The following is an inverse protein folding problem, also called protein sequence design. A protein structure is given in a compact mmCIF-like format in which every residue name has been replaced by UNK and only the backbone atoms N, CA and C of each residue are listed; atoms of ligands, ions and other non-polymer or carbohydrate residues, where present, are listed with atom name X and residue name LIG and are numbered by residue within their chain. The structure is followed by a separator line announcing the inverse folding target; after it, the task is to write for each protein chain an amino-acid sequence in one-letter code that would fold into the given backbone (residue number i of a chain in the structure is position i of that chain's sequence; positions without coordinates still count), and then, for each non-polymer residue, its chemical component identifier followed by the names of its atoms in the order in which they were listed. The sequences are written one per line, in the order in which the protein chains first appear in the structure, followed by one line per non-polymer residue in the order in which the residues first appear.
data_IF_557528158452
#
_entry.id   IF_557528158452
#
_cell.length_a   1.000
_cell.length_b   1.000
_cell.length_c   1.000
_cell.angle_alpha   90.00
_cell.angle_beta   90.00
_cell.angle_gamma   90.00
#
_symmetry.space_group_name_H-M   'P 1'
#
loop_
_entity.id
_entity.type
_entity.pdbx_description
1 polymer ?
#
# COMPACT_ATOMS: atom_id res chain seq x y z
N UNK A 1 -18.39 -37.41 -23.41
CA UNK A 1 -17.31 -36.13 -23.20
C UNK A 1 -17.77 -34.64 -22.64
N UNK A 2 -17.35 -34.63 -21.51
CA UNK A 2 -17.06 -33.59 -20.38
C UNK A 2 -16.35 -33.60 -20.11
N UNK A 3 -14.93 -32.55 -20.37
CA UNK A 3 -13.85 -32.66 -19.73
C UNK A 3 -13.89 -31.92 -18.65
N UNK A 4 -13.45 -32.55 -17.69
CA UNK A 4 -13.13 -32.32 -16.11
C UNK A 4 -12.30 -31.19 -15.87
N UNK A 5 -12.83 -30.02 -15.53
CA UNK A 5 -11.81 -28.65 -15.15
C UNK A 5 -10.81 -29.49 -13.85
N UNK A 6 -9.62 -29.25 -14.45
CA UNK A 6 -8.74 -29.06 -13.79
C UNK A 6 -8.37 -28.67 -12.55
N UNK A 7 -8.84 -29.40 -11.09
CA UNK A 7 -8.73 -29.04 -9.84
C UNK A 7 -7.16 -28.13 -8.99
N UNK A 8 -6.57 -28.04 -10.44
CA UNK A 8 -5.38 -27.52 -10.22
C UNK A 8 -4.68 -25.90 -10.48
N UNK A 9 -5.92 -24.70 -10.34
CA UNK A 9 -5.83 -23.59 -10.57
C UNK A 9 -6.43 -23.20 -8.76
N UNK A 10 -5.62 -24.01 -7.96
CA UNK A 10 -6.19 -23.85 -6.58
C UNK A 10 -6.01 -22.77 -5.58
N UNK A 11 -6.61 -22.21 -5.33
CA UNK A 11 -6.53 -20.67 -4.07
C UNK A 11 -4.84 -20.60 -3.61
N UNK A 12 -4.68 -19.07 -4.17
CA UNK A 12 -3.21 -19.06 -3.60
C UNK A 12 -2.31 -19.30 -2.47
N UNK A 13 -1.63 -19.46 -2.57
CA UNK A 13 -0.72 -19.98 -1.26
C UNK A 13 -0.47 -18.98 -0.28
N UNK A 14 -0.72 -17.50 -0.44
CA UNK A 14 -1.21 -16.09 0.15
C UNK A 14 -2.21 -16.66 1.27
N UNK A 15 -3.31 -16.84 0.54
CA UNK A 15 -4.57 -17.24 1.05
C UNK A 15 -4.81 -18.20 1.65
N UNK A 16 -4.13 -19.33 1.34
CA UNK A 16 -4.20 -20.22 2.41
C UNK A 16 -3.31 -20.09 3.58
N UNK A 17 -2.35 -19.19 3.14
CA UNK A 17 -1.60 -19.21 4.64
C UNK A 17 -2.74 -18.04 5.71
N UNK A 18 -3.29 -17.25 5.14
CA UNK A 18 -4.22 -15.92 5.45
C UNK A 18 -5.09 -17.00 6.71
N UNK A 19 -5.99 -18.33 5.60
CA UNK A 19 -7.40 -19.34 6.05
C UNK A 19 -6.49 -19.81 7.47
N UNK A 20 -5.28 -20.32 7.24
CA UNK A 20 -4.36 -20.42 8.01
C UNK A 20 -4.30 -19.91 9.82
N UNK A 21 -3.73 -18.56 9.65
CA UNK A 21 -3.51 -17.31 10.32
C UNK A 21 -5.17 -17.16 11.32
N UNK A 22 -5.78 -16.64 10.02
CA UNK A 22 -7.25 -16.89 10.37
C UNK A 22 -8.03 -18.02 11.85
N UNK A 23 -8.12 -18.77 11.21
CA UNK A 23 -8.52 -20.33 12.07
C UNK A 23 -7.51 -20.63 13.33
N UNK A 24 -6.12 -19.86 13.16
CA UNK A 24 -5.37 -19.83 14.82
C UNK A 24 -5.77 -19.10 15.76
N UNK A 25 -6.85 -18.05 14.80
CA UNK A 25 -7.10 -16.80 15.61
C UNK A 25 -8.67 -17.42 16.79
N UNK A 26 -8.86 -18.53 16.04
CA UNK A 26 -10.09 -19.12 16.65
C UNK A 26 -11.27 -18.72 16.27
N UNK A 27 -11.26 -18.30 14.80
CA UNK A 27 -12.47 -17.49 13.72
C UNK A 27 -12.75 -19.05 13.06
N UNK A 28 -13.98 -19.02 12.67
CA UNK A 28 -15.12 -20.46 12.02
C UNK A 28 -15.49 -19.36 10.87
N UNK A 29 -15.33 -20.02 9.77
CA UNK A 29 -15.97 -19.79 8.93
C UNK A 29 -17.15 -19.78 8.49
N UNK A 30 -18.14 -20.87 8.97
CA UNK A 30 -19.23 -21.15 9.05
C UNK A 30 -20.13 -19.97 9.98
N UNK A 31 -19.79 -19.13 10.70
CA UNK A 31 -19.99 -18.29 11.52
C UNK A 31 -20.42 -16.67 11.19
N UNK A 32 -21.13 -15.90 11.22
CA UNK A 32 -21.00 -14.46 10.76
C UNK A 32 -19.78 -13.82 11.33
N UNK A 33 -19.20 -13.19 10.81
CA UNK A 33 -18.13 -12.06 11.72
C UNK A 33 -18.87 -10.90 12.88
N UNK A 34 -17.94 -11.10 13.93
CA UNK A 34 -18.66 -9.74 14.73
C UNK A 34 -17.94 -8.88 14.31
N UNK A 35 -18.30 -7.63 13.91
CA UNK A 35 -17.73 -6.20 13.87
C UNK A 35 -17.89 -5.17 15.06
N UNK A 36 -16.81 -4.62 15.85
CA UNK A 36 -16.58 -3.96 16.96
C UNK A 36 -16.14 -2.60 16.31
N UNK A 37 -16.79 -1.64 16.64
CA UNK A 37 -16.87 -0.26 16.03
C UNK A 37 -16.12 0.78 17.48
N UNK A 38 -15.22 1.36 16.97
CA UNK A 38 -15.05 2.31 18.18
C UNK A 38 -15.80 3.19 18.76
N UNK A 39 -15.79 3.71 19.50
CA UNK A 39 -16.63 5.06 19.82
C UNK A 39 -15.86 6.18 19.25
N UNK A 40 -16.40 6.98 18.78
CA UNK A 40 -16.25 8.14 18.41
C UNK A 40 -15.46 9.07 19.02
N UNK A 41 -14.86 8.85 20.19
CA UNK A 41 -13.50 9.72 21.18
C UNK A 41 -12.53 8.90 20.62
N UNK A 42 -12.48 7.40 20.49
CA UNK A 42 -11.59 6.52 20.19
C UNK A 42 -11.30 6.83 18.23
N UNK A 43 -12.42 7.19 17.70
CA UNK A 43 -11.77 7.25 15.93
C UNK A 43 -11.25 8.47 16.08
N UNK A 44 -11.85 9.60 16.78
CA UNK A 44 -10.72 10.87 16.94
C UNK A 44 -9.76 10.22 17.29
N UNK A 45 -9.34 9.68 18.40
CA UNK A 45 -7.62 10.09 18.97
C UNK A 45 -6.48 8.96 17.89
N UNK A 46 -7.53 7.71 17.43
CA UNK A 46 -6.69 7.20 16.41
C UNK A 46 -6.19 8.36 15.36
N UNK A 47 -7.24 9.12 14.48
CA UNK A 47 -7.18 9.87 13.45
C UNK A 47 -6.04 10.89 13.88
N UNK A 48 -6.16 11.38 15.17
CA UNK A 48 -5.25 12.63 15.33
C UNK A 48 -3.65 11.91 15.97
N UNK A 49 -3.51 10.61 16.14
CA UNK A 49 -2.42 9.71 15.91
C UNK A 49 -1.79 9.57 14.38
N UNK A 50 -2.72 9.19 13.63
CA UNK A 50 -2.11 9.08 11.86
C UNK A 50 -2.90 10.55 10.97
N UNK A 51 -2.79 11.55 11.90
CA UNK A 51 -2.67 12.94 11.40
C UNK A 51 -1.89 12.84 9.68
N UNK A 52 -0.74 12.89 10.19
CA UNK A 52 0.64 12.46 8.60
C UNK A 52 -0.10 11.81 7.79
N UNK A 53 -0.28 10.69 7.85
CA UNK A 53 -0.74 9.48 6.86
C UNK A 53 -2.42 10.45 6.19
N UNK A 54 -2.81 10.41 7.38
CA UNK A 54 -4.51 11.00 6.51
C UNK A 54 -4.06 12.46 5.83
N UNK A 55 -3.13 12.79 5.74
CA UNK A 55 -3.20 14.25 5.31
C UNK A 55 -1.82 14.03 3.78
N UNK A 56 -1.19 12.78 3.86
CA UNK A 56 -0.35 12.40 3.03
C UNK A 56 -1.57 11.71 1.77
N UNK A 57 -2.79 11.25 2.54
CA UNK A 57 -3.87 10.69 1.55
C UNK A 57 -5.05 11.41 1.13
N UNK A 58 -4.90 12.68 1.03
CA UNK A 58 -6.26 13.50 1.22
C UNK A 58 -6.70 13.69 -0.54
N UNK A 59 -5.27 13.87 -1.18
CA UNK A 59 -5.51 13.74 -2.67
C UNK A 59 -5.49 12.64 -3.30
N UNK A 60 -5.10 11.42 -3.20
CA UNK A 60 -5.17 10.37 -3.49
C UNK A 60 -7.26 9.65 -3.09
N UNK A 61 -6.83 9.66 -1.88
CA UNK A 61 -8.41 9.61 -1.72
C UNK A 61 -9.70 10.34 -2.33
N UNK A 62 -9.35 11.90 -2.68
CA UNK A 62 -10.22 12.12 -3.63
C UNK A 62 -10.47 11.87 -5.15
N UNK A 63 -9.48 11.80 -5.55
CA UNK A 63 -8.96 11.21 -6.53
C UNK A 63 -10.10 9.60 -6.98
N UNK A 64 -9.79 8.45 -5.97
CA UNK A 64 -9.99 7.19 -5.68
C UNK A 64 -11.44 7.49 -5.37
N UNK A 65 -11.93 8.38 -5.08
CA UNK A 65 -13.63 8.75 -4.45
C UNK A 65 -14.09 9.53 -6.12
N UNK A 66 -13.19 9.64 -7.00
CA UNK A 66 -14.50 9.78 -8.20
C UNK A 66 -14.35 8.83 -9.29
N UNK A 67 -13.35 8.06 -8.75
CA UNK A 67 -13.37 6.78 -9.60
C UNK A 67 -14.35 5.48 -9.12
N UNK A 68 -14.33 5.57 -8.08
CA UNK A 68 -15.44 4.70 -7.52
C UNK A 68 -16.42 5.08 -7.71
N UNK A 69 -16.90 6.64 -7.78
CA UNK A 69 -18.48 7.11 -8.25
C UNK A 69 -18.46 6.96 -9.73
N UNK A 70 -17.63 6.42 -10.57
CA UNK A 70 -17.46 6.56 -11.76
C UNK A 70 -18.01 4.84 -12.04
N UNK A 71 -17.22 3.98 -11.42
CA UNK A 71 -16.68 2.89 -11.52
C UNK A 71 -17.71 1.14 -10.47
N UNK A 72 -18.14 1.97 -9.52
CA UNK A 72 -18.51 1.32 -8.88
C UNK A 72 -18.02 0.79 -7.34
N UNK A 73 -17.78 1.12 -6.21
CA UNK A 73 -16.53 0.69 -5.33
C UNK A 73 -16.38 2.31 -3.89
N UNK A 74 -16.01 1.40 -3.16
CA UNK A 74 -15.19 2.53 -2.28
C UNK A 74 -13.67 2.29 -1.99
N UNK A 75 -12.76 3.28 -1.68
CA UNK A 75 -11.51 3.58 -1.64
C UNK A 75 -11.70 3.29 0.15
N UNK A 76 -10.83 2.67 1.40
CA UNK A 76 -10.54 2.61 1.97
C UNK A 76 -9.02 3.01 2.32
N UNK A 77 -8.72 3.71 3.73
CA UNK A 77 -7.65 3.68 4.49
C UNK A 77 -7.58 3.20 5.52
N UNK A 78 -6.63 2.58 6.26
CA UNK A 78 -6.47 2.06 7.35
C UNK A 78 -5.27 2.39 8.08
N UNK A 79 -5.21 2.48 9.50
CA UNK A 79 -3.93 2.26 10.01
C UNK A 79 -3.72 1.32 9.92
N UNK A 80 -2.43 0.86 10.52
CA UNK A 80 -1.32 -0.46 10.40
C UNK A 80 -1.63 -1.13 11.09
N UNK A 81 -2.71 -1.51 11.60
CA UNK A 81 -3.04 -2.45 12.54
C UNK A 81 -4.56 -2.79 11.89
N UNK A 82 -5.10 -2.24 10.81
CA UNK A 82 -5.68 -2.13 10.17
C UNK A 82 -7.22 -1.56 10.50
N UNK A 83 -7.19 -0.79 11.52
CA UNK A 83 -8.53 0.13 11.60
C UNK A 83 -9.02 1.13 10.74
N UNK A 84 -10.42 1.28 10.00
CA UNK A 84 -10.10 2.13 9.18
C UNK A 84 -10.29 3.42 9.47
N UNK A 85 -9.64 4.36 9.13
CA UNK A 85 -9.28 5.52 9.39
C UNK A 85 -10.48 6.46 8.25
N UNK A 86 -10.79 5.87 7.58
CA UNK A 86 -11.28 6.45 6.35
C UNK A 86 -12.23 5.46 5.18
N UNK A 87 -13.42 5.95 4.90
CA UNK A 87 -14.28 5.49 3.47
C UNK A 87 -14.26 6.17 2.93
N UNK A 88 -14.15 6.20 1.25
CA UNK A 88 -14.75 7.04 0.29
C UNK A 88 -15.02 6.60 -0.94
N UNK A 89 -16.27 6.63 -1.23
CA UNK A 89 -17.07 6.40 -2.70
C UNK A 89 -18.27 6.17 -3.36
N UNK A 90 -18.47 5.66 -3.98
CA UNK A 90 -20.04 5.15 -4.45
C UNK A 90 -20.74 4.91 -3.16
N UNK A 91 -22.12 6.14 -3.46
CA UNK A 91 -22.98 5.77 -2.29
C UNK A 91 -23.85 4.19 -2.01
N UNK A 92 -24.12 3.96 -3.27
CA UNK A 92 -24.65 2.64 -3.59
C UNK A 92 -23.78 1.61 -3.06
N UNK A 93 -22.81 1.54 -3.22
CA UNK A 93 -21.79 0.42 -3.28
C UNK A 93 -21.35 0.47 -1.74
N UNK A 94 -21.61 1.98 -0.97
CA UNK A 94 -20.83 2.16 0.62
C UNK A 94 -22.47 1.51 1.10
N UNK A 95 -23.29 1.53 0.94
CA UNK A 95 -24.68 0.54 1.03
C UNK A 95 -24.64 -0.56 1.60
N UNK A 96 -24.03 -0.94 0.76
CA UNK A 96 -23.58 -2.53 0.82
C UNK A 96 -22.23 -3.08 1.52
N UNK A 97 -22.01 -2.15 1.44
CA UNK A 97 -20.54 -2.29 1.73
C UNK A 97 -20.51 -2.08 3.55
N UNK A 98 -21.27 -1.36 3.78
CA UNK A 98 -21.54 -1.27 5.55
C UNK A 98 -22.30 -2.33 5.80
N UNK A 99 -23.21 -3.19 4.81
CA UNK A 99 -23.53 -4.31 5.38
C UNK A 99 -22.62 -5.29 5.51
N UNK A 100 -21.08 -5.31 5.76
CA UNK A 100 -20.07 -6.35 6.10
C UNK A 100 -19.34 -4.97 6.95
N UNK A 101 -19.47 -3.73 7.00
CA UNK A 101 -18.64 -2.92 8.17
C UNK A 101 -17.05 -2.41 7.87
N UNK A 102 -17.28 -2.24 6.16
CA UNK A 102 -16.04 -1.05 5.73
C UNK A 102 -16.62 -0.02 5.86
N UNK A 103 -16.24 -0.01 7.25
CA UNK A 103 -16.53 2.00 7.70
C UNK A 103 -15.66 2.59 8.53
N UNK A 104 -15.24 3.67 9.18
CA UNK A 104 -14.53 4.24 10.19
C UNK A 104 -14.67 3.95 11.41
N UNK A 105 -13.72 3.18 12.26
CA UNK A 105 -13.45 2.90 13.40
C UNK A 105 -13.87 1.56 13.45
N UNK A 106 -14.04 0.56 12.53
CA UNK A 106 -14.02 -1.12 12.48
C UNK A 106 -12.60 -1.67 11.89
N UNK A 107 -12.35 -2.57 13.02
CA UNK A 107 -10.65 -2.95 12.77
C UNK A 107 -11.12 -4.26 11.67
N UNK A 108 -10.02 -4.54 10.95
CA UNK A 108 -9.95 -5.43 9.34
C UNK A 108 -8.39 -6.09 9.29
N UNK A 109 -8.26 -6.37 10.94
CA UNK A 109 -7.35 -7.34 10.81
C UNK A 109 -7.49 -8.68 10.30
N UNK A 110 -6.78 -9.91 9.86
CA UNK A 110 -7.18 -11.20 10.13
C UNK A 110 -7.53 -11.94 11.74
N UNK A 111 -7.29 -11.06 12.65
CA UNK A 111 -7.59 -11.67 13.75
C UNK A 111 -9.02 -11.20 14.38
N UNK A 112 -9.33 -9.92 13.40
CA UNK A 112 -10.63 -9.42 14.18
C UNK A 112 -11.92 -10.17 12.76
N UNK A 113 -11.23 -10.54 11.84
CA UNK A 113 -12.38 -10.19 10.44
C UNK A 113 -11.72 -11.53 9.58
N UNK A 114 -10.90 -12.16 10.05
CA UNK A 114 -10.14 -13.42 9.09
C UNK A 114 -9.61 -12.89 7.97
N UNK A 115 -9.36 -13.79 6.76
CA UNK A 115 -8.90 -13.43 5.40
C UNK A 115 -9.66 -12.28 4.83
N UNK A 116 -9.02 -11.36 4.63
CA UNK A 116 -9.81 -10.24 3.79
C UNK A 116 -8.62 -9.17 3.13
N UNK A 117 -8.57 -8.48 2.24
CA UNK A 117 -7.59 -8.17 1.44
C UNK A 117 -6.47 -7.07 2.30
N UNK A 118 -7.19 -5.96 3.04
CA UNK A 118 -6.18 -4.90 4.08
C UNK A 118 -5.48 -6.22 5.69
N UNK A 119 -6.08 -7.17 6.14
CA UNK A 119 -5.26 -7.55 7.16
C UNK A 119 -4.51 -8.63 6.85
N UNK A 120 -4.71 -9.17 5.23
CA UNK A 120 -3.44 -10.08 4.39
C UNK A 120 -2.38 -8.97 4.41
N UNK A 121 -2.47 -7.94 3.49
CA UNK A 121 -1.77 -6.96 3.13
C UNK A 121 -0.80 -6.45 4.17
N UNK A 122 -1.23 -6.50 5.45
CA UNK A 122 -0.25 -6.03 6.96
C UNK A 122 0.09 -7.17 6.88
N UNK A 123 -0.38 -8.56 7.18
CA UNK A 123 0.35 -9.69 7.37
C UNK A 123 1.51 -10.02 6.44
N UNK A 124 1.45 -10.01 5.09
CA UNK A 124 2.46 -10.43 4.07
C UNK A 124 3.36 -9.08 3.52
N UNK A 125 3.01 -7.69 4.19
CA UNK A 125 3.88 -6.75 4.02
C UNK A 125 3.99 -6.19 2.23
N UNK A 126 2.83 -7.06 1.50
CA UNK A 126 3.21 -6.85 0.12
C UNK A 126 1.60 -6.73 -0.38
N UNK A 127 0.84 -6.02 -1.43
CA UNK A 127 0.26 -5.63 -2.24
C UNK A 127 -0.37 -7.33 -2.64
N UNK A 128 -1.92 -6.99 -1.96
CA UNK A 128 -2.77 -8.49 -2.16
C UNK A 128 -4.23 -8.01 -2.64
N UNK A 129 -4.77 -9.00 -3.52
CA UNK A 129 -5.84 -8.72 -3.79
C UNK A 129 -6.74 -10.07 -2.88
N UNK A 130 -7.96 -10.15 -2.79
CA UNK A 130 -8.77 -10.75 -2.16
C UNK A 130 -10.27 -10.95 -2.99
N UNK A 131 -10.47 -12.23 -3.61
CA UNK A 131 -11.55 -11.75 -4.18
C UNK A 131 -13.15 -13.32 -3.55
N UNK A 132 -14.29 -12.60 -3.51
CA UNK A 132 -15.31 -13.79 -3.45
C UNK A 132 -15.09 -14.59 -2.81
N UNK A 133 -15.02 -15.98 -2.82
CA UNK A 133 -14.71 -17.00 -1.64
C UNK A 133 -13.43 -17.25 -1.46
N UNK A 134 -12.25 -16.49 -1.36
CA UNK A 134 -11.37 -16.31 -0.93
C UNK A 134 -11.28 -15.90 0.70
N UNK A 135 -12.32 -14.51 0.82
CA UNK A 135 -12.86 -13.92 2.34
C UNK A 135 -12.57 -15.36 2.93
N UNK A 136 -12.91 -14.94 4.03
CA UNK A 136 -11.96 -16.13 5.30
C UNK A 136 -14.16 -16.44 5.36
N UNK A 137 -15.56 -15.19 5.24
CA UNK A 137 -16.39 -15.54 5.69
C UNK A 137 -17.27 -14.95 4.62
N UNK A 138 -18.40 -16.00 4.57
CA UNK A 138 -19.35 -16.12 3.23
C UNK A 138 -20.21 -14.56 3.00
N UNK A 139 -20.01 -13.82 3.98
CA UNK A 139 -20.64 -12.59 4.10
C UNK A 139 -19.83 -12.00 3.00
N UNK A 140 -18.70 -11.93 3.55
CA UNK A 140 -17.90 -10.83 2.36
C UNK A 140 -17.52 -11.41 0.75
N UNK A 141 -17.88 -12.64 0.19
CA UNK A 141 -17.93 -13.32 -1.14
C UNK A 141 -18.52 -12.22 -1.68
N UNK A 142 -19.45 -11.07 -1.69
CA UNK A 142 -19.82 -10.04 -2.17
C UNK A 142 -18.65 -9.06 -2.75
N UNK A 143 -17.53 -8.97 -2.73
CA UNK A 143 -16.34 -8.47 -2.24
C UNK A 143 -15.47 -8.74 -3.58
N UNK A 144 -14.65 -8.22 -4.07
CA UNK A 144 -13.28 -7.98 -4.81
C UNK A 144 -12.53 -6.81 -4.02
N UNK A 145 -11.58 -6.97 -3.63
CA UNK A 145 -10.65 -6.33 -2.72
C UNK A 145 -9.31 -5.81 -3.42
N UNK A 146 -8.71 -4.95 -3.32
CA UNK A 146 -6.98 -4.98 -3.90
C UNK A 146 -6.55 -4.02 -2.88
N UNK A 147 -5.91 -4.38 -2.11
CA UNK A 147 -5.14 -3.34 -0.75
C UNK A 147 -3.56 -3.53 -1.08
N UNK A 148 -2.94 -2.17 -0.90
CA UNK A 148 -1.58 -2.33 -0.67
C UNK A 148 -1.14 -1.47 0.63
N UNK A 149 0.11 -2.12 1.04
CA UNK A 149 0.37 -1.69 2.29
C UNK A 149 1.53 0.32 2.30
N UNK A 150 1.06 0.48 2.96
CA UNK A 150 1.74 1.65 2.93
C UNK A 150 3.15 2.54 3.89
N UNK A 151 4.01 2.37 3.58
CA UNK A 151 5.15 2.49 4.04
C UNK A 151 5.70 4.28 4.77
N UNK A 152 6.47 4.35 5.35
CA UNK A 152 6.53 5.58 5.88
C UNK A 152 8.08 5.28 5.19
N UNK A 153 8.78 6.97 4.72
CA UNK A 153 10.06 6.92 4.39
C UNK A 153 11.56 6.33 5.03
N UNK A 154 10.98 5.55 5.94
CA UNK A 154 12.09 4.87 6.82
C UNK A 154 11.88 3.17 6.64
N UNK A 155 10.40 3.22 6.00
CA UNK A 155 10.16 1.41 5.85
C UNK A 155 9.57 1.16 7.29
N UNK A 156 8.49 2.00 7.70
CA UNK A 156 7.54 1.62 8.66
C UNK A 156 6.68 1.24 8.07
N UNK A 157 5.91 0.35 8.08
CA UNK A 157 4.51 -0.08 7.83
C UNK A 157 3.59 0.52 8.65
N UNK A 158 2.79 2.32 7.98
CA UNK A 158 2.04 2.91 8.72
C UNK A 158 0.26 2.50 8.60
N UNK A 159 0.35 2.55 7.06
CA UNK A 159 -1.23 2.06 7.03
C UNK A 159 -1.24 0.74 5.87
N UNK A 160 -2.56 0.77 5.43
CA UNK A 160 -3.06 0.15 4.01
C UNK A 160 -4.14 0.96 3.31
N UNK A 161 -3.65 0.76 1.88
CA UNK A 161 -5.37 1.51 1.69
C UNK A 161 -5.61 0.25 0.72
N UNK A 162 -6.68 0.34 0.67
CA UNK A 162 -7.84 -1.20 -0.11
C UNK A 162 -8.72 0.23 -0.77
N UNK A 163 -9.24 -0.70 -2.25
CA UNK A 163 -10.42 -0.22 -2.79
C UNK A 163 -11.01 -1.46 -3.19
N UNK A 164 -12.13 -1.49 -2.78
CA UNK A 164 -13.26 -2.43 -2.61
C UNK A 164 -14.46 -2.03 -3.70
N UNK A 165 -14.67 -3.35 -4.67
CA UNK A 165 -15.97 -3.46 -5.35
C UNK A 165 -16.59 -4.39 -5.20
N UNK A 166 -17.29 -4.64 -6.63
CA UNK A 166 -17.87 -6.05 -6.39
C UNK A 166 -17.11 -7.35 -6.84
N UNK A 167 -17.06 -8.55 -6.46
CA UNK A 167 -16.48 -9.64 -6.65
C UNK A 167 -16.27 -9.98 -8.13
N UNK A 168 -17.44 -9.65 -8.89
CA UNK A 168 -17.34 -9.66 -10.41
C UNK A 168 -16.41 -9.00 -11.28
N UNK A 169 -15.89 -7.91 -10.72
CA UNK A 169 -15.26 -7.04 -10.95
C UNK A 169 -13.79 -7.69 -11.39
N UNK A 170 -12.83 -7.46 -12.26
CA UNK A 170 -11.42 -8.10 -12.43
C UNK A 170 -10.25 -6.92 -11.83
N UNK A 171 -9.88 -7.34 -10.72
CA UNK A 171 -8.81 -6.96 -9.82
C UNK A 171 -7.61 -5.73 -10.33
N UNK A 172 -7.22 -6.71 -11.42
CA UNK A 172 -6.02 -6.71 -11.91
C UNK A 172 -5.44 -5.04 -12.14
N UNK A 173 -6.83 -4.13 -12.44
CA UNK A 173 -6.87 -2.70 -12.94
C UNK A 173 -6.87 -2.08 -11.75
N UNK A 174 -7.70 -2.39 -10.61
CA UNK A 174 -8.17 -1.95 -9.52
C UNK A 174 -7.01 -2.23 -8.80
N UNK A 175 -5.84 -2.68 -8.39
CA UNK A 175 -4.36 -3.20 -7.84
C UNK A 175 -3.71 -2.32 -8.55
N UNK A 176 -3.63 -2.03 -9.76
CA UNK A 176 -2.75 -1.21 -9.77
C UNK A 176 -2.83 0.65 -9.71
N UNK A 177 -4.66 0.80 -10.13
CA UNK A 177 -4.74 2.38 -8.89
C UNK A 177 -4.40 2.27 -8.02
N UNK A 178 -5.20 1.06 -7.06
CA UNK A 178 -4.41 1.76 -6.06
C UNK A 178 -2.62 1.30 -5.39
N UNK A 179 -2.05 0.45 -6.16
CA UNK A 179 -0.80 1.23 -6.06
C UNK A 179 -0.33 2.34 -6.52
N UNK A 180 -0.60 3.03 -7.17
CA UNK A 180 -0.23 4.54 -7.82
C UNK A 180 -0.41 5.10 -6.78
N UNK A 181 -2.45 5.22 -6.30
CA UNK A 181 -2.33 5.99 -5.07
C UNK A 181 -1.35 5.97 -3.92
N UNK A 182 -0.95 4.23 -3.65
CA UNK A 182 0.28 4.48 -2.20
C UNK A 182 1.63 5.20 -2.78
N UNK A 183 1.82 5.18 -3.74
CA UNK A 183 3.18 5.37 -4.69
C UNK A 183 3.45 6.75 -4.32
N UNK A 184 2.37 7.28 -4.61
CA UNK A 184 1.90 8.96 -4.71
C UNK A 184 1.97 9.64 -3.30
N UNK A 185 1.51 8.88 -2.44
CA UNK A 185 1.03 8.90 -0.78
C UNK A 185 2.50 8.90 -0.17
N UNK A 186 3.67 7.75 -0.24
CA UNK A 186 4.49 7.45 -0.15
C UNK A 186 5.92 8.78 -0.47
N UNK A 187 5.52 9.62 -1.63
CA UNK A 187 6.46 10.05 -2.29
C UNK A 187 5.65 11.45 -1.42
N UNK A 188 4.88 11.78 -1.15
CA UNK A 188 4.65 13.21 0.28
C UNK A 188 4.77 12.91 0.86
N UNK A 189 4.65 11.56 1.51
CA UNK A 189 5.66 11.46 3.30
C UNK A 189 7.04 11.59 3.08
N UNK A 190 7.70 10.95 1.84
CA UNK A 190 9.46 11.18 1.97
C UNK A 190 9.54 12.86 1.61
N UNK A 191 8.66 13.88 1.13
CA UNK A 191 9.10 14.99 0.85
C UNK A 191 9.04 15.63 2.27
N UNK A 192 8.42 14.85 3.35
CA UNK A 192 7.84 16.22 4.20
C UNK A 192 8.44 15.89 5.39
N UNK A 193 8.73 14.61 5.09
CA UNK A 193 10.08 13.61 6.60
C UNK A 193 11.18 14.29 5.83
N UNK A 194 12.09 14.50 4.98
CA UNK A 194 13.31 14.50 4.27
C UNK A 194 13.64 15.47 3.76
N UNK A 195 12.58 16.72 3.51
CA UNK A 195 12.58 18.15 3.15
C UNK A 195 13.83 18.84 3.95
N UNK A 196 14.27 18.43 4.52
CA UNK A 196 15.84 19.36 4.85
C UNK A 196 16.93 18.41 5.08
N UNK A 197 16.72 16.97 4.16
CA UNK A 197 17.93 16.32 3.90
C UNK A 197 18.51 16.50 2.68
N UNK A 198 20.04 16.07 2.72
CA UNK A 198 20.50 15.49 1.23
C UNK A 198 19.56 14.61 0.23
N UNK A 199 18.64 15.19 -0.66
CA UNK A 199 17.62 14.30 -1.66
C UNK A 199 18.18 13.96 -2.99
N UNK A 200 18.71 13.30 -3.10
CA UNK A 200 18.66 12.28 -4.54
C UNK A 200 17.28 11.79 -5.11
N UNK A 201 17.32 13.25 -6.61
CA UNK A 201 16.19 12.70 -7.48
C UNK A 201 16.76 12.35 -8.71
N UNK A 202 15.91 11.26 -9.15
CA UNK A 202 16.31 10.13 -10.12
C UNK A 202 15.59 9.05 -11.15
N UNK A 203 15.67 8.86 -11.86
CA UNK A 203 14.76 8.09 -12.66
C UNK A 203 15.76 7.80 -13.78
N UNK A 204 15.49 6.20 -14.54
CA UNK A 204 16.09 5.79 -15.89
C UNK A 204 15.80 6.61 -16.91
N UNK A 205 14.46 7.56 -17.11
CA UNK A 205 14.12 8.19 -17.84
C UNK A 205 14.53 9.71 -17.61
N UNK A 206 14.98 10.66 -18.19
CA UNK A 206 15.61 12.08 -17.82
C UNK A 206 13.93 12.64 -17.91
N UNK A 207 12.83 12.26 -18.26
CA UNK A 207 11.57 13.55 -18.63
C UNK A 207 11.11 13.33 -17.11
N UNK A 208 10.89 12.19 -16.28
CA UNK A 208 10.69 11.70 -15.36
C UNK A 208 11.13 12.54 -13.95
N UNK A 209 12.25 12.61 -13.99
CA UNK A 209 12.73 13.08 -12.69
C UNK A 209 12.13 14.60 -12.29
N UNK A 210 12.08 14.64 -11.49
CA UNK A 210 11.26 15.54 -10.55
C UNK A 210 9.79 15.03 -11.08
N UNK A 211 9.54 14.27 -11.49
CA UNK A 211 8.05 13.65 -11.55
C UNK A 211 7.36 12.98 -10.14
N UNK A 212 6.28 13.08 -10.26
CA UNK A 212 5.57 12.01 -9.38
C UNK A 212 6.11 10.69 -8.96
N UNK A 213 6.56 10.21 -10.30
CA UNK A 213 7.09 8.49 -10.74
C UNK A 213 8.86 8.69 -10.52
N UNK A 214 9.42 9.59 -9.94
CA UNK A 214 10.99 9.48 -9.57
C UNK A 214 11.36 8.43 -8.76
N UNK A 215 11.98 8.12 -8.27
CA UNK A 215 12.80 7.50 -7.55
C UNK A 215 13.42 8.68 -6.46
N UNK A 216 13.56 8.50 -5.07
CA UNK A 216 14.01 9.42 -3.93
C UNK A 216 14.71 8.50 -3.07
N UNK A 217 15.74 9.62 -2.98
CA UNK A 217 16.56 8.67 -1.33
C UNK A 217 17.08 10.10 -0.98
N UNK A 218 17.20 9.39 0.50
CA UNK A 218 17.76 10.42 1.75
C UNK A 218 19.14 10.02 2.24
N UNK A 219 20.01 10.97 2.54
CA UNK A 219 21.28 10.24 3.13
C UNK A 219 21.59 11.12 4.19
N UNK A 220 22.58 10.62 5.35
CA UNK A 220 22.68 10.94 6.70
C UNK A 220 24.00 11.22 6.03
N UNK A 221 25.14 11.51 5.62
CA UNK A 221 26.54 11.60 5.35
C UNK A 221 26.35 10.36 4.15
N UNK A 222 27.13 9.31 4.19
CA UNK A 222 26.99 8.15 3.15
C UNK A 222 25.70 7.27 3.61
N UNK A 223 25.07 7.00 4.18
CA UNK A 223 24.37 6.41 4.78
C UNK A 223 22.84 6.55 4.35
N UNK A 224 22.38 5.28 3.62
CA UNK A 224 20.80 5.51 2.93
C UNK A 224 20.19 5.64 4.39
N UNK A 225 19.13 7.05 4.68
CA UNK A 225 18.45 6.89 5.38
C UNK A 225 16.50 6.71 5.05
N UNK A 226 16.51 7.28 4.28
CA UNK A 226 15.19 7.19 3.37
C UNK A 226 14.96 7.07 1.94
N UNK A 227 13.76 6.29 1.39
CA UNK A 227 13.98 6.25 0.34
C UNK A 227 12.25 5.74 0.19
N UNK A 228 11.80 6.81 -1.47
CA UNK A 228 10.42 6.06 -1.25
C UNK A 228 10.33 4.81 -2.07
N UNK A 229 9.04 4.17 -2.05
CA UNK A 229 9.16 2.82 -3.04
C UNK A 229 9.65 2.77 -4.36
N UNK A 230 9.65 3.44 -5.46
CA UNK A 230 10.04 3.89 -6.56
C UNK A 230 11.58 4.25 -6.62
N UNK A 231 12.05 4.42 -5.87
CA UNK A 231 13.63 4.62 -5.50
C UNK A 231 14.70 3.24 -4.94
N UNK A 232 13.46 2.54 -4.27
CA UNK A 232 13.97 1.39 -4.31
C UNK A 232 14.06 0.09 -5.27
N UNK A 233 12.90 0.69 -5.86
CA UNK A 233 12.58 -0.62 -6.95
C UNK A 233 13.56 -0.32 -8.36
N UNK A 234 13.94 0.99 -8.32
CA UNK A 234 14.60 1.25 -9.50
C UNK A 234 15.80 0.98 -9.19
N UNK A 235 16.42 0.70 -8.06
CA UNK A 235 17.65 -0.09 -7.50
C UNK A 235 17.50 -1.64 -6.82
N UNK A 236 16.68 -1.82 -7.48
CA UNK A 236 16.40 -3.33 -6.67
C UNK A 236 16.56 -3.48 -5.58
N UNK A 237 16.61 -2.45 -4.75
CA UNK A 237 16.21 -2.56 -3.34
C UNK A 237 15.35 -2.84 -2.36
N UNK A 238 14.85 -3.14 -1.51
CA UNK A 238 14.28 -3.34 -0.50
C UNK A 238 14.17 -2.04 0.78
N UNK A 239 13.28 -1.95 1.67
CA UNK A 239 13.48 -1.22 2.59
C UNK A 239 14.62 -1.83 3.83
N UNK A 240 14.97 -3.27 3.89
CA UNK A 240 16.16 -3.40 4.89
C UNK A 240 17.74 -2.46 4.03
N UNK A 241 17.96 -1.78 3.23
CA UNK A 241 18.81 -1.04 2.69
C UNK A 241 18.90 0.25 3.57
N UNK A 242 17.80 0.42 4.17
CA UNK A 242 18.05 1.95 5.06
C UNK A 242 18.94 1.62 6.56
N UNK A 243 19.58 2.79 6.57
CA UNK A 243 20.24 2.22 8.10
C UNK A 243 21.60 1.62 7.40
N UNK A 244 21.89 0.73 6.29
CA UNK A 244 22.85 -0.24 5.88
C UNK A 244 23.35 -0.41 5.03
N UNK A 245 23.29 0.22 3.49
CA UNK A 245 23.66 0.76 2.92
C UNK A 245 24.29 2.05 2.99
N UNK A 246 25.58 2.42 2.53
CA UNK A 246 25.90 3.84 1.81
C UNK A 246 26.04 4.02 0.91
N UNK A 247 26.46 5.14 -0.14
CA UNK A 247 26.14 5.67 -1.06
C UNK A 247 27.01 5.49 -2.08
N UNK A 248 28.39 5.10 -1.81
CA UNK A 248 29.16 3.89 -2.44
C UNK A 248 28.88 2.87 -2.56
N UNK A 249 28.31 1.85 -1.44
CA UNK A 249 27.47 0.54 -2.56
C UNK A 249 26.65 0.90 -3.31
N UNK A 250 25.90 1.70 -3.49
CA UNK A 250 24.58 1.77 -4.57
C UNK A 250 25.41 2.13 -5.73
N UNK A 251 26.17 3.49 -5.91
CA UNK A 251 26.80 4.04 -7.16
C UNK A 251 28.18 3.70 -7.19
N UNK A 252 28.47 3.65 -8.09
CA UNK A 252 30.01 3.63 -8.82
C UNK A 252 30.47 5.08 -8.66
N UNK A 253 29.71 6.39 -8.94
CA UNK A 253 30.14 7.78 -8.83
C UNK A 253 30.58 7.82 -7.34
N UNK A 254 31.31 8.59 -7.24
CA UNK A 254 31.91 8.90 -5.55
C UNK A 254 30.73 10.31 -5.62
N UNK A 255 30.18 10.53 -4.26
CA UNK A 255 29.32 11.42 -3.99
C UNK A 255 29.59 12.64 -3.85
N UNK A 256 30.30 12.94 -4.02
CA UNK A 256 31.13 15.03 -4.02
C UNK A 256 31.33 14.98 -5.59
N UNK A 257 31.42 14.16 -6.63
CA UNK A 257 30.89 14.78 -7.96
C UNK A 257 29.54 15.13 -8.56
N UNK A 258 28.60 14.14 -7.95
CA UNK A 258 27.05 14.47 -7.85
C UNK A 258 26.94 16.08 -7.12
N UNK A 259 27.32 16.35 -5.90
CA UNK A 259 26.88 17.34 -5.16
C UNK A 259 27.74 18.53 -5.56
N UNK A 260 28.83 18.35 -6.41
CA UNK A 260 28.99 19.98 -7.18
C UNK A 260 28.48 19.72 -8.70
N UNK A 261 27.46 19.13 -9.16
CA UNK A 261 27.20 18.93 -10.61
C UNK A 261 25.79 19.93 -10.49
N UNK A 262 25.71 20.77 -11.93
CA UNK A 262 24.57 21.78 -11.81
C UNK A 262 22.90 21.03 -11.54
N UNK A 263 22.75 21.61 -10.27
CA UNK A 263 21.55 20.55 -9.95
C UNK A 263 20.01 21.04 -10.58
N UNK A 264 20.55 22.33 -11.79
CA UNK A 264 19.23 22.47 -12.78
C UNK A 264 19.50 21.43 -14.10
N UNK A 265 20.79 20.32 -14.43
CA UNK A 265 20.84 19.75 -15.16
C UNK A 265 21.18 18.25 -14.61
N UNK A 266 20.33 17.52 -15.27
CA UNK A 266 20.50 15.71 -14.94
C UNK A 266 21.32 15.38 -15.03
N UNK A 267 21.91 14.97 -14.04
CA UNK A 267 23.58 13.89 -14.66
C UNK A 267 23.16 11.98 -14.63
N UNK A 268 23.72 11.70 -15.63
CA UNK A 268 24.24 10.21 -15.69
C UNK A 268 24.94 9.56 -14.63
N UNK A 269 24.22 8.36 -14.32
CA UNK A 269 24.78 8.00 -12.94
C UNK A 269 24.99 6.48 -13.38
N UNK A 270 25.96 5.47 -12.65
CA UNK A 270 25.95 4.28 -12.77
C UNK A 270 25.91 3.38 -11.51
N UNK A 271 24.72 2.80 -11.55
CA UNK A 271 24.61 1.81 -10.03
C UNK A 271 25.50 0.78 -10.29
N UNK A 272 26.00 0.48 -9.01
CA UNK A 272 26.59 -1.26 -8.76
C UNK A 272 26.47 -2.07 -9.38
N UNK A 273 24.98 -2.32 -10.16
CA UNK A 273 24.05 -3.60 -10.16
C UNK A 273 23.88 -3.20 -11.84
N UNK A 274 25.02 -2.01 -12.50
CA UNK A 274 24.72 -2.14 -13.74
C UNK A 274 23.97 -1.40 -14.46
N UNK A 275 22.80 -0.47 -13.73
CA UNK A 275 21.88 0.32 -14.51
C UNK A 275 22.54 1.38 -14.57
N UNK A 276 21.83 2.60 -15.52
CA UNK A 276 21.84 3.97 -15.59
C UNK A 276 20.86 4.67 -15.33
N UNK A 277 20.86 5.43 -14.12
CA UNK A 277 20.23 6.49 -14.10
C UNK A 277 20.20 8.14 -14.34
#
# INVERSE_FOLDING_TARGET
MREGIDPGDAVSSIILRSWRRSGAHGLDMDRRPAFESLSHAQLREIRERNEILLRAARGELELLHEDARLTGGIAILTDPHGTVLATVGNVDFAERASRVALRPGVQWSEAAIGTNAIGTAIAEGSPITVSGGEHFFEAQAILGCSAVPIFDPSGELIGVLDFSNDAGVPQTHTLALVRRAVEQIEHRLFEQRFGRHVRMHFHADPDLVMSPHEGLLAFDGSCLVGANRQGLDLLGLDWSALGVLGFDQIFDTGRDQITQADPTEPSRIRTRRGSVL
#
